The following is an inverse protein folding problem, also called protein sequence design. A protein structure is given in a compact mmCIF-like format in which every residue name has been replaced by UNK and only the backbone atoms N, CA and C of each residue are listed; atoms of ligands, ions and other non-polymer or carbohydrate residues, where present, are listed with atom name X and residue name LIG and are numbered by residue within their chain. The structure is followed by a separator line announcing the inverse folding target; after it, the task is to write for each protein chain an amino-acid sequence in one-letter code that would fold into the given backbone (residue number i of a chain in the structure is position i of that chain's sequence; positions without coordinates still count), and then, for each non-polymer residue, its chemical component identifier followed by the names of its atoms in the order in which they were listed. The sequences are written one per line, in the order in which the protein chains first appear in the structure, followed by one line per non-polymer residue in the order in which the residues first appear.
data_IF_559756756613
#
_entry.id   IF_559756756613
#
_cell.length_a   1.000
_cell.length_b   1.000
_cell.length_c   1.000
_cell.angle_alpha   90.00
_cell.angle_beta   90.00
_cell.angle_gamma   90.00
#
_symmetry.space_group_name_H-M   'P 1'
#
loop_
_entity.id
_entity.type
_entity.pdbx_description
1 polymer ?
#
# COMPACT_ATOMS: atom_id res chain seq x y z
N UNK A 1 12.61 -11.57 10.18
CA UNK A 1 11.52 -11.38 9.29
C UNK A 1 10.63 -9.51 9.00
N UNK A 2 10.85 -8.70 8.40
CA UNK A 2 10.09 -7.64 7.86
C UNK A 2 8.78 -7.60 8.43
N UNK A 3 8.14 -6.84 8.46
CA UNK A 3 6.61 -6.82 8.82
C UNK A 3 5.64 -5.80 7.62
N UNK A 4 4.55 -5.90 7.46
CA UNK A 4 3.71 -5.25 6.05
C UNK A 4 3.66 -3.95 6.63
N UNK A 5 4.02 -3.10 5.77
CA UNK A 5 3.16 -1.96 6.73
C UNK A 5 1.67 -1.46 5.93
N UNK A 6 0.94 -1.97 6.62
CA UNK A 6 -0.79 -1.74 6.22
C UNK A 6 -0.92 0.14 6.20
N UNK A 7 -1.47 0.45 5.33
CA UNK A 7 -1.95 2.06 5.01
C UNK A 7 -3.57 1.81 4.73
N UNK A 8 -3.73 2.48 5.11
CA UNK A 8 -5.58 3.24 4.71
C UNK A 8 -5.81 4.73 5.18
N UNK A 9 -6.17 5.19 3.64
CA UNK A 9 -7.17 6.79 4.09
C UNK A 9 -8.37 6.81 4.13
N UNK A 10 -8.94 5.24 4.47
CA UNK A 10 -10.73 5.48 4.16
C UNK A 10 -10.69 4.84 6.31
N UNK A 11 -11.11 6.15 6.86
CA UNK A 11 -11.81 5.93 8.27
C UNK A 11 -12.77 4.88 8.06
N UNK A 12 -13.66 5.55 7.65
CA UNK A 12 -15.28 4.27 7.61
C UNK A 12 -15.19 3.22 7.94
N UNK A 13 -14.10 2.95 6.18
CA UNK A 13 -13.74 1.63 6.36
C UNK A 13 -12.89 1.08 6.97
N UNK A 14 -12.26 1.76 7.96
CA UNK A 14 -10.57 1.05 8.62
C UNK A 14 -10.85 -0.64 9.04
N UNK A 15 -12.05 -0.78 9.61
CA UNK A 15 -11.99 -2.29 9.90
C UNK A 15 -11.99 -3.15 9.14
N UNK A 16 -12.81 -3.00 8.41
CA UNK A 16 -13.06 -3.83 7.14
C UNK A 16 -11.51 -4.02 6.56
N UNK A 17 -11.17 -3.42 5.88
CA UNK A 17 -9.89 -2.95 5.26
C UNK A 17 -8.80 -3.51 6.13
N UNK A 18 -8.28 -3.45 7.35
CA UNK A 18 -7.36 -3.78 8.37
C UNK A 18 -7.49 -5.47 8.59
N UNK A 19 -9.38 -5.64 8.39
CA UNK A 19 -8.97 -7.19 8.57
C UNK A 19 -8.29 -8.00 7.12
N UNK A 20 -9.40 -7.39 6.24
CA UNK A 20 -8.59 -8.04 4.74
C UNK A 20 -7.05 -8.30 4.39
N UNK A 21 -6.49 -7.06 5.05
CA UNK A 21 -4.91 -6.92 5.23
C UNK A 21 -4.53 -7.78 5.98
N UNK A 22 -4.86 -7.74 7.13
CA UNK A 22 -4.45 -9.02 8.22
C UNK A 22 -4.54 -10.47 7.71
N UNK A 23 -5.84 -10.71 6.92
CA UNK A 23 -5.69 -11.90 6.58
C UNK A 23 -4.88 -12.14 5.19
N UNK A 24 -4.49 -11.22 4.06
CA UNK A 24 -3.45 -11.17 3.47
C UNK A 24 -2.41 -11.44 4.12
N UNK A 25 -1.55 -10.66 4.61
CA UNK A 25 -0.91 -10.53 5.43
C UNK A 25 -0.49 -11.75 6.39
N UNK A 26 -1.56 -12.92 6.81
CA UNK A 26 -0.79 -13.75 7.61
C UNK A 26 -0.82 -14.95 6.41
N UNK A 27 -1.70 -14.95 5.37
CA UNK A 27 -1.26 -16.10 4.68
C UNK A 27 -0.17 -16.63 4.11
N UNK A 28 0.85 -14.95 4.24
CA UNK A 28 1.89 -15.28 3.69
C UNK A 28 2.76 -15.25 5.15
N UNK A 29 2.35 -15.18 6.58
CA UNK A 29 2.79 -15.75 7.55
C UNK A 29 3.52 -14.36 7.58
N UNK A 30 2.91 -12.64 7.70
CA UNK A 30 3.82 -11.41 7.95
C UNK A 30 2.96 -11.03 8.73
N UNK A 31 3.73 -10.16 9.84
CA UNK A 31 2.94 -9.64 10.69
C UNK A 31 2.96 -7.89 10.30
N UNK A 32 1.11 -7.49 10.47
CA UNK A 32 0.64 -6.32 9.39
C UNK A 32 0.76 -5.27 10.73
N UNK A 33 1.29 -4.12 10.50
CA UNK A 33 0.85 -2.81 11.29
C UNK A 33 0.41 -2.04 10.39
N UNK A 34 -0.76 -1.64 10.70
CA UNK A 34 -1.96 -0.82 10.16
C UNK A 34 -1.98 0.63 10.76
N UNK A 35 -1.72 1.84 9.75
CA UNK A 35 -1.89 3.02 10.18
C UNK A 35 -3.08 3.65 9.03
N UNK A 36 -4.15 4.62 10.04
CA UNK A 36 -4.45 5.44 9.24
C UNK A 36 -4.24 6.61 8.93
N UNK A 37 -3.88 6.91 7.35
CA UNK A 37 -3.46 8.19 6.85
C UNK A 37 -4.59 9.15 6.57
N UNK A 38 -4.28 10.17 6.70
CA UNK A 38 -5.26 11.46 6.40
C UNK A 38 -4.82 12.19 5.55
N UNK A 39 -3.39 11.91 4.25
CA UNK A 39 -3.12 12.24 3.66
C UNK A 39 -1.72 11.49 3.15
N UNK A 40 -1.12 11.95 1.74
CA UNK A 40 0.15 10.89 1.11
C UNK A 40 1.59 11.98 1.78
N UNK A 41 1.12 13.24 2.33
CA UNK A 41 2.56 13.46 3.16
C UNK A 41 2.94 13.69 4.23
N UNK A 42 1.93 12.79 5.49
CA UNK A 42 1.92 11.89 6.26
C UNK A 42 2.68 10.66 6.20
N UNK A 43 2.52 9.84 4.83
CA UNK A 43 3.04 8.62 4.87
C UNK A 43 4.78 8.83 4.12
N UNK A 44 4.87 9.87 3.73
CA UNK A 44 6.17 9.96 4.08
C UNK A 44 6.92 10.18 5.09
N UNK A 45 6.16 11.01 6.21
CA UNK A 45 6.58 11.49 7.20
C UNK A 45 7.06 10.15 8.16
N UNK A 46 6.20 9.31 7.89
CA UNK A 46 5.87 7.96 8.60
C UNK A 46 7.19 7.12 8.54
N UNK A 47 7.58 7.05 7.38
CA UNK A 47 8.29 6.10 6.51
C UNK A 47 9.76 6.84 7.06
N UNK A 48 9.82 7.96 6.58
CA UNK A 48 11.13 8.39 7.35
C UNK A 48 12.17 7.51 8.75
N UNK A 49 11.00 7.69 9.51
CA UNK A 49 11.00 7.40 10.85
C UNK A 49 11.09 6.16 11.07
N UNK A 50 10.98 5.25 9.80
CA UNK A 50 10.98 3.83 9.95
C UNK A 50 12.39 3.11 9.87
N UNK A 51 12.87 2.23 10.18
CA UNK A 51 13.90 1.25 10.01
C UNK A 51 13.55 0.75 8.39
N UNK A 52 13.88 1.37 7.12
CA UNK A 52 13.02 0.31 6.16
C UNK A 52 13.53 -1.32 5.93
N UNK A 53 14.78 -1.40 7.01
CA UNK A 53 14.80 -3.06 6.50
C UNK A 53 14.01 -3.99 7.89
N UNK A 54 13.22 -3.09 8.79
CA UNK A 54 11.79 -3.79 9.12
C UNK A 54 10.66 -4.07 9.03
N UNK A 55 10.53 -3.13 7.58
CA UNK A 55 9.65 -2.89 6.43
C UNK A 55 9.93 -3.95 5.59
N UNK A 56 8.92 -4.65 5.18
CA UNK A 56 9.32 -5.86 4.17
C UNK A 56 8.19 -4.81 2.58
N UNK A 57 7.19 -4.06 3.17
CA UNK A 57 5.98 -4.35 1.92
C UNK A 57 5.17 -3.03 2.18
N UNK A 58 4.62 -2.27 1.65
CA UNK A 58 3.78 -1.54 2.39
C UNK A 58 2.16 -1.86 1.24
N UNK A 59 1.49 -2.01 2.22
CA UNK A 59 -0.03 -3.06 1.59
C UNK A 59 -1.00 -1.43 1.48
N UNK A 60 -1.75 -1.01 0.42
CA UNK A 60 -2.81 -0.84 0.63
C UNK A 60 -3.98 -1.66 -0.07
N UNK A 61 -5.11 -1.28 0.56
CA UNK A 61 -6.53 -1.85 -0.08
C UNK A 61 -6.43 -1.63 -1.51
N UNK A 62 -6.81 -0.31 -1.50
CA UNK A 62 -7.90 0.45 -2.86
C UNK A 62 -7.35 1.75 -3.61
N UNK A 63 -6.69 1.06 -4.80
CA UNK A 63 -5.77 2.53 -5.35
C UNK A 63 -7.02 3.83 -4.97
N UNK A 64 -8.29 3.46 -5.33
CA UNK A 64 -9.38 4.63 -5.16
C UNK A 64 -9.18 5.60 -3.67
N UNK A 65 -8.56 4.73 -2.86
CA UNK A 65 -8.29 5.55 -1.30
C UNK A 65 -7.21 6.57 -1.74
N UNK A 66 -6.45 6.48 -2.44
CA UNK A 66 -5.43 7.97 -3.31
C UNK A 66 -6.09 8.98 -3.68
N UNK A 67 -7.67 8.48 -4.20
CA UNK A 67 -8.42 9.99 -5.13
C UNK A 67 -7.80 10.31 -6.22
N UNK A 68 -6.66 10.06 -7.01
CA UNK A 68 -6.05 10.49 -8.11
C UNK A 68 -4.98 10.29 -8.13
N UNK A 69 -4.95 10.33 -9.80
CA UNK A 69 -3.60 9.65 -10.27
C UNK A 69 -2.04 10.68 -10.09
N UNK A 70 -2.17 11.86 -9.84
CA UNK A 70 -1.09 12.51 -9.00
C UNK A 70 -0.84 11.93 -7.90
N UNK A 71 -1.86 11.42 -6.98
CA UNK A 71 -1.56 11.22 -5.71
C UNK A 71 -1.14 9.45 -5.42
N UNK A 72 -1.59 8.50 -6.51
CA UNK A 72 -0.85 7.24 -6.82
C UNK A 72 0.75 7.63 -7.24
N UNK A 73 1.33 8.13 -7.94
CA UNK A 73 2.51 8.76 -8.71
C UNK A 73 3.12 9.64 -7.44
N UNK A 74 2.73 10.15 -6.62
CA UNK A 74 3.43 10.54 -5.24
C UNK A 74 3.65 9.22 -4.51
N UNK A 75 2.53 8.35 -4.13
CA UNK A 75 2.94 7.24 -3.31
C UNK A 75 4.13 6.15 -3.52
N UNK A 76 4.20 5.46 -5.20
CA UNK A 76 5.08 4.99 -5.92
C UNK A 76 6.27 5.73 -5.55
N UNK A 77 6.10 7.29 -5.88
CA UNK A 77 7.57 7.78 -5.68
C UNK A 77 8.46 7.92 -4.49
N UNK A 78 7.14 8.09 -3.84
CA UNK A 78 7.98 7.79 -1.64
C UNK A 78 8.19 6.55 -1.42
N UNK A 79 7.46 5.23 -1.95
CA UNK A 79 7.81 3.75 -1.72
C UNK A 79 9.38 3.68 -2.41
N UNK A 80 9.54 4.01 -3.76
CA UNK A 80 10.51 3.89 -4.50
C UNK A 80 11.84 4.50 -3.81
N UNK A 81 11.86 6.08 -3.36
CA UNK A 81 12.34 6.75 -2.65
C UNK A 81 12.92 6.59 -1.13
N UNK A 82 12.65 5.47 -0.81
CA UNK A 82 12.52 4.67 0.64
C UNK A 82 12.82 3.49 0.31
N UNK A 83 12.97 2.79 -1.38
CA UNK A 83 13.53 1.48 -1.47
C UNK A 83 12.71 0.37 -0.21
N UNK A 84 11.05 0.87 -0.66
CA UNK A 84 9.96 0.30 -0.18
C UNK A 84 9.08 -0.63 -1.13
N UNK A 85 8.89 -1.63 -0.85
CA UNK A 85 8.02 -1.97 -2.20
C UNK A 85 6.62 -2.09 -2.00
N UNK A 86 5.52 -2.14 -2.37
CA UNK A 86 4.25 -1.53 -2.56
C UNK A 86 3.41 -3.14 -3.36
N UNK A 87 2.08 -2.99 -2.49
CA UNK A 87 1.01 -3.82 -3.10
C UNK A 87 -0.53 -3.34 -2.67
N UNK A 88 -1.56 -3.40 -3.92
CA UNK A 88 -2.99 -2.51 -4.19
C UNK A 88 -3.25 -4.60 -3.93
N UNK A 89 -4.31 -4.51 -2.45
CA UNK A 89 -4.92 -5.99 -2.66
C UNK A 89 -6.24 -6.33 -3.44
N UNK A 90 -6.86 -5.37 -3.34
CA UNK A 90 -8.54 -4.97 -3.99
C UNK A 90 -7.95 -4.76 -5.74
N UNK A 91 -7.81 -5.44 -6.42
CA UNK A 91 -7.52 -5.66 -7.79
C UNK A 91 -9.23 -6.06 -7.97
N UNK A 92 -9.84 -5.61 -8.31
CA UNK A 92 -10.92 -5.81 -9.11
C UNK A 92 -11.19 -6.23 -10.42
N UNK A 93 -10.15 -7.20 -10.59
CA UNK A 93 -9.92 -7.60 -12.02
C UNK A 93 -11.61 -8.27 -12.77
N UNK A 94 -12.24 -7.54 -12.65
CA UNK A 94 -13.33 -7.76 -13.67
C UNK A 94 -13.07 -6.32 -14.89
N UNK A 95 -11.96 -6.39 -14.93
CA UNK A 95 -11.73 -5.82 -16.05
C UNK A 95 -12.06 -5.71 -17.58
N UNK A 96 -13.26 -5.49 -18.18
CA UNK A 96 -13.46 -4.73 -19.26
C UNK A 96 -12.61 -3.77 -19.43
N UNK A 97 -12.22 -2.93 -18.88
CA UNK A 97 -10.92 -1.79 -18.99
C UNK A 97 -9.77 -2.03 -18.94
N UNK A 98 -9.21 -2.19 -20.19
CA UNK A 98 -7.38 -2.27 -20.45
C UNK A 98 -6.94 -1.45 -19.42
N UNK A 99 -6.20 -2.12 -18.25
CA UNK A 99 -5.21 -1.68 -17.65
C UNK A 99 -3.69 -1.96 -18.26
N UNK A 100 -3.25 -0.86 -19.27
CA UNK A 100 -2.07 -1.12 -19.38
C UNK A 100 -1.15 -1.72 -19.12
N UNK A 101 -0.88 -3.00 -19.03
CA UNK A 101 0.01 -3.92 -19.15
C UNK A 101 1.34 -3.52 -18.78
N UNK A 102 1.86 -3.00 -19.29
CA UNK A 102 3.12 -1.80 -19.31
C UNK A 102 3.21 -1.69 -17.50
N UNK A 103 2.15 -1.02 -16.55
CA UNK A 103 2.46 -0.66 -15.47
C UNK A 103 2.95 -2.00 -14.10
N UNK A 104 2.91 -3.13 -14.44
CA UNK A 104 2.96 -4.24 -13.80
C UNK A 104 4.52 -4.65 -14.13
N UNK A 105 5.27 -4.38 -15.38
CA UNK A 105 6.49 -4.58 -15.90
C UNK A 105 7.54 -3.92 -15.59
N UNK A 106 7.27 -3.05 -14.96
CA UNK A 106 8.61 -2.02 -14.33
C UNK A 106 9.13 -2.39 -13.09
N UNK A 107 8.24 -3.22 -12.63
CA UNK A 107 9.17 -3.83 -11.03
C UNK A 107 9.54 -5.25 -11.55
N UNK A 108 10.97 -4.99 -12.06
CA UNK A 108 12.04 -6.17 -11.98
C UNK A 108 13.35 -5.46 -11.97
#
# INVERSE_FOLDING_TARGET
MGYYFGITFNKEHYVDIEERLKNHANFLNRELKMYLLVNIDLLELYIQFIDPKTVDRVLLYDYKELGNWEDFKRFSKICKKYGLEYSIIQQDIHSDVDLPIGYLTDII
#
